data_IF_332935020069
#
_entry.id   IF_332935020069
#
_cell.length_a   1.000
_cell.length_b   1.000
_cell.length_c   1.000
_cell.angle_alpha   90.00
_cell.angle_beta   90.00
_cell.angle_gamma   90.00
#
_symmetry.space_group_name_H-M   'P 1'
#
loop_
_entity.id
_entity.type
_entity.pdbx_description
1 polymer ?
#
# COMPACT_ATOMS: atom_id res chain seq x y z
N UNK A 1 3.34 24.02 16.99
CA UNK A 1 3.12 24.03 16.63
C UNK A 1 3.04 24.70 16.08
N UNK A 2 3.44 25.15 15.75
CA UNK A 2 3.09 25.87 15.12
C UNK A 2 3.23 25.53 14.66
N UNK A 3 3.69 25.50 14.54
CA UNK A 3 4.30 25.78 13.96
C UNK A 3 3.61 25.73 12.61
N UNK A 4 3.15 25.42 13.24
CA UNK A 4 2.68 24.85 12.54
C UNK A 4 2.27 25.47 10.95
N UNK A 5 2.08 26.22 10.64
CA UNK A 5 2.07 26.73 9.46
C UNK A 5 2.59 26.31 8.73
N UNK A 6 3.11 27.48 7.51
CA UNK A 6 3.86 26.85 6.27
C UNK A 6 5.03 26.16 6.80
N UNK A 7 5.66 25.69 7.66
CA UNK A 7 6.54 24.93 7.91
C UNK A 7 6.21 23.87 8.27
N UNK A 8 4.73 23.50 8.98
CA UNK A 8 4.28 22.47 8.68
C UNK A 8 4.12 21.73 7.73
N UNK A 9 3.65 22.34 6.80
CA UNK A 9 2.69 21.73 5.30
C UNK A 9 4.06 21.27 4.85
N UNK A 10 5.55 22.10 5.00
CA UNK A 10 6.33 21.23 4.28
C UNK A 10 6.91 19.82 5.19
N UNK A 11 7.05 20.32 6.50
CA UNK A 11 7.12 19.27 7.49
C UNK A 11 6.01 17.71 7.34
N UNK A 12 5.01 18.09 6.66
CA UNK A 12 4.14 17.25 6.81
C UNK A 12 3.87 16.22 5.43
N UNK A 13 4.71 17.24 4.64
CA UNK A 13 5.06 16.84 3.09
C UNK A 13 6.43 15.22 3.25
N UNK A 14 7.26 15.69 3.66
CA UNK A 14 8.50 15.31 3.64
C UNK A 14 8.23 14.06 4.68
N UNK A 15 7.27 14.31 6.01
CA UNK A 15 6.91 13.09 6.55
C UNK A 15 6.24 12.09 6.25
N UNK A 16 5.29 12.35 5.43
CA UNK A 16 4.49 11.72 4.55
C UNK A 16 5.15 10.75 3.50
N UNK A 17 5.89 11.50 2.83
CA UNK A 17 7.22 10.56 1.80
C UNK A 17 8.05 9.30 2.56
N UNK A 18 8.79 9.93 4.10
CA UNK A 18 9.17 9.21 4.63
C UNK A 18 8.20 7.83 5.59
N UNK A 19 7.42 8.36 5.33
CA UNK A 19 6.22 7.43 5.66
C UNK A 19 5.59 6.12 5.13
N UNK A 20 5.37 6.95 3.74
CA UNK A 20 5.04 5.75 2.73
C UNK A 20 6.03 5.01 2.32
N UNK A 21 7.83 5.55 2.47
CA UNK A 21 8.43 4.71 1.89
C UNK A 21 9.02 3.47 2.98
N UNK A 22 9.19 3.86 4.30
CA UNK A 22 9.09 3.15 5.17
C UNK A 22 8.43 2.21 5.25
N UNK A 23 6.79 1.93 5.48
CA UNK A 23 5.78 1.36 5.30
C UNK A 23 5.62 0.46 4.34
N UNK A 24 6.47 0.63 2.95
CA UNK A 24 5.84 0.09 2.12
C UNK A 24 7.31 -1.12 1.94
N UNK A 25 8.44 -0.21 2.51
CA UNK A 25 9.65 -1.34 3.07
C UNK A 25 9.35 -2.62 3.48
N UNK A 26 8.29 -2.36 4.68
CA UNK A 26 7.63 -3.65 4.97
C UNK A 26 6.50 -4.55 4.47
N UNK A 27 6.54 -3.84 3.46
CA UNK A 27 5.61 -4.85 2.76
C UNK A 27 3.49 -4.26 2.98
N UNK A 28 4.07 -2.94 3.50
CA UNK A 28 2.30 -2.52 3.84
C UNK A 28 1.87 -1.85 2.46
N UNK A 29 0.42 -1.89 1.84
CA UNK A 29 0.40 -1.12 0.94
C UNK A 29 -0.35 0.37 0.95
N UNK A 30 -0.95 1.01 -0.21
CA UNK A 30 -1.30 2.55 0.19
C UNK A 30 -2.28 2.48 1.29
N UNK A 31 -3.50 1.75 0.88
CA UNK A 31 -4.44 1.87 1.76
C UNK A 31 -4.58 1.75 2.62
N UNK A 32 -3.63 0.60 3.50
CA UNK A 32 -3.28 0.90 4.83
C UNK A 32 -2.58 2.15 5.29
N UNK A 33 -1.41 2.36 4.53
CA UNK A 33 -0.93 3.59 4.88
C UNK A 33 -1.39 4.82 4.66
N UNK A 34 -2.38 4.75 4.06
CA UNK A 34 -3.42 5.74 4.02
C UNK A 34 -4.31 6.18 4.75
N UNK A 35 -4.77 5.36 5.38
CA UNK A 35 -5.53 5.04 6.93
C UNK A 35 -4.95 5.48 8.05
N UNK A 36 -3.74 4.81 8.27
CA UNK A 36 -2.28 5.38 9.78
C UNK A 36 -1.78 6.83 9.29
N UNK A 37 -1.86 7.85 7.69
CA UNK A 37 -1.38 8.59 7.54
C UNK A 37 -2.91 9.51 7.94
N UNK A 38 -4.31 9.28 7.90
CA UNK A 38 -5.13 10.00 8.09
C UNK A 38 -5.31 10.14 9.39
N UNK A 39 -4.95 8.93 10.60
CA UNK A 39 -5.06 8.87 12.05
C UNK A 39 -4.42 10.20 12.44
N UNK A 40 -3.15 10.78 11.49
CA UNK A 40 -1.96 11.20 12.33
C UNK A 40 -3.02 12.86 11.89
N UNK A 41 -3.69 12.81 11.48
CA UNK A 41 -4.77 13.94 10.51
C UNK A 41 -3.68 14.83 9.53
N UNK A 42 -2.69 14.22 8.87
CA UNK A 42 -2.43 14.39 7.87
C UNK A 42 -3.30 15.06 6.50
N UNK A 43 -3.60 15.96 5.93
CA UNK A 43 -4.65 16.18 4.83
C UNK A 43 -4.58 15.42 3.81
N UNK A 44 -5.39 14.96 3.15
CA UNK A 44 -5.57 13.88 2.06
C UNK A 44 -4.67 14.58 0.75
N UNK A 45 -4.21 16.28 0.40
CA UNK A 45 -3.63 16.56 -0.48
C UNK A 45 -1.45 15.89 -0.15
N UNK A 46 -1.38 15.97 1.62
CA UNK A 46 -0.18 15.70 1.44
C UNK A 46 0.10 14.33 1.18
N UNK A 47 -1.37 13.02 1.67
CA UNK A 47 -0.70 11.81 1.66
C UNK A 47 -1.03 11.33 0.18
N UNK A 48 -1.83 12.07 -0.91
CA UNK A 48 -1.86 11.60 -2.18
C UNK A 48 -0.56 11.65 -2.89
N UNK A 49 0.17 12.83 -2.16
CA UNK A 49 1.13 13.42 -3.12
C UNK A 49 2.48 12.22 -2.78
N UNK A 50 2.40 11.80 -1.45
CA UNK A 50 3.40 11.20 -0.94
C UNK A 50 3.21 9.51 -1.58
N UNK A 51 2.10 9.51 -1.75
CA UNK A 51 2.10 7.72 -2.45
C UNK A 51 2.25 7.84 -4.15
N UNK A 52 1.77 9.04 -4.61
CA UNK A 52 2.09 9.43 -5.75
C UNK A 52 4.05 9.33 -6.03
N UNK A 53 4.18 9.83 -5.09
CA UNK A 53 5.77 9.92 -5.05
C UNK A 53 6.68 8.39 -4.83
N UNK A 54 5.95 7.83 -4.22
CA UNK A 54 6.14 6.04 -3.74
C UNK A 54 7.02 5.49 -4.60
N UNK A 55 6.39 4.33 -4.02
CA UNK A 55 6.78 3.11 -5.33
C UNK A 55 5.74 2.48 -6.54
N UNK A 56 6.34 1.63 -7.02
CA UNK A 56 5.18 1.39 -7.76
C UNK A 56 4.35 0.35 -7.53
N UNK A 57 2.94 0.87 -6.91
CA UNK A 57 2.39 -0.84 -5.69
C UNK A 57 2.03 -1.47 -6.61
N UNK A 58 2.11 -1.63 -7.99
CA UNK A 58 1.72 -3.32 -8.17
C UNK A 58 2.93 -3.70 -8.33
N UNK A 59 4.10 -3.33 -8.18
CA UNK A 59 5.14 -4.27 -8.54
C UNK A 59 5.39 -4.40 -6.92
N UNK A 60 5.12 -3.50 -5.82
CA UNK A 60 5.44 -4.13 -4.65
C UNK A 60 4.09 -5.04 -3.85
N UNK A 61 3.23 -5.29 -4.73
CA UNK A 61 2.27 -5.99 -4.68
C UNK A 61 2.63 -7.47 -4.84
N UNK A 62 2.88 -7.48 -5.81
CA UNK A 62 3.90 -8.98 -6.75
C UNK A 62 5.21 -8.92 -5.21
N UNK A 63 6.00 -8.20 -5.17
CA UNK A 63 6.85 -8.84 -4.45
C UNK A 63 6.83 -9.20 -3.05
N UNK A 64 5.91 -8.99 -2.39
CA UNK A 64 4.97 -8.73 -1.78
C UNK A 64 4.68 -9.89 -1.39
N UNK A 65 3.81 -10.54 -2.64
CA UNK A 65 3.40 -12.50 -2.87
C UNK A 65 4.22 -13.22 -2.66
N UNK A 66 5.10 -12.73 -3.83
CA UNK A 66 6.17 -13.65 -3.97
C UNK A 66 6.95 -13.61 -2.88
N UNK A 67 7.60 -12.41 -1.65
CA UNK A 67 8.60 -12.91 -0.52
C UNK A 67 7.83 -13.93 0.57
N UNK A 68 6.08 -13.63 0.27
CA UNK A 68 5.23 -14.35 1.62
C UNK A 68 5.15 -16.07 0.87
N UNK A 69 4.90 -16.41 -0.78
CA UNK A 69 4.32 -17.14 -0.97
C UNK A 69 5.12 -18.00 -1.88
N UNK A 70 6.27 -17.50 -2.10
CA UNK A 70 7.19 -18.23 -3.44
C UNK A 70 6.66 -17.26 -4.67
N UNK A 71 7.62 -17.77 -5.64
CA UNK A 71 7.50 -17.63 -7.26
C UNK A 71 6.44 -18.36 -7.47
N UNK A 72 6.05 -19.78 -7.83
CA UNK A 72 5.30 -20.13 -7.99
C UNK A 72 3.63 -19.49 -8.10
N UNK A 73 3.05 -19.42 -9.13
CA UNK A 73 2.02 -18.89 -9.32
C UNK A 73 0.89 -19.93 -8.40
N UNK A 74 -0.47 -19.53 -7.66
CA UNK A 74 -1.27 -20.16 -7.01
C UNK A 74 -1.80 -20.94 -8.05
N UNK A 75 -2.06 -22.65 -7.68
CA UNK A 75 -2.65 -23.66 -8.25
C UNK A 75 -4.06 -23.68 -8.46
N UNK A 76 -4.73 -22.95 -7.76
CA UNK A 76 -6.22 -23.51 -7.19
C UNK A 76 -7.04 -22.17 -6.72
N UNK A 77 -8.28 -21.71 -7.67
CA UNK A 77 -9.02 -20.72 -7.42
C UNK A 77 -9.20 -20.05 -5.53
N UNK A 78 -9.32 -21.59 -4.50
CA UNK A 78 -8.92 -20.86 -3.18
C UNK A 78 -7.39 -20.79 -2.54
N UNK A 79 -6.26 -21.32 -3.21
CA UNK A 79 -5.42 -20.22 -3.15
C UNK A 79 -5.44 -19.24 -3.65
N UNK A 80 -5.54 -19.38 -4.58
CA UNK A 80 -5.31 -17.47 -5.25
C UNK A 80 -6.26 -16.65 -4.69
N UNK A 81 -7.51 -17.13 -4.27
CA UNK A 81 -8.05 -16.20 -2.84
C UNK A 81 -7.87 -15.61 -1.63
N UNK A 82 -6.92 -16.84 -1.14
CA UNK A 82 -6.21 -16.96 0.15
C UNK A 82 -5.02 -15.63 -0.20
N UNK A 83 -4.52 -15.95 -1.18
CA UNK A 83 -3.44 -14.85 -1.75
C UNK A 83 -3.71 -13.33 -1.66
N UNK A 84 -4.87 -13.50 -2.02
CA UNK A 84 -5.69 -12.26 -2.37
C UNK A 84 -5.94 -11.61 -1.57
N UNK A 85 -6.34 -12.20 0.01
CA UNK A 85 -6.92 -11.80 1.07
C UNK A 85 -5.69 -11.52 1.94
N UNK A 86 -4.86 -12.22 1.52
CA UNK A 86 -3.15 -11.58 2.48
C UNK A 86 -2.95 -10.41 2.00
N UNK A 87 -2.92 -10.14 0.50
CA UNK A 87 -2.41 -8.81 0.24
C UNK A 87 -3.15 -7.18 0.39
N UNK A 88 -4.88 -8.08 0.57
CA UNK A 88 -5.96 -6.92 1.41
C UNK A 88 -5.08 -6.73 2.34
N UNK A 89 -5.11 -7.68 3.42
CA UNK A 89 -4.67 -7.46 4.36
C UNK A 89 -3.16 -6.23 4.82
N UNK A 90 -2.75 -6.38 4.00
CA UNK A 90 -1.29 -5.67 3.91
C UNK A 90 -1.83 -4.35 3.33
N UNK A 91 -2.77 -4.61 2.92
CA UNK A 91 -3.11 -2.67 2.56
C UNK A 91 -3.23 -2.60 1.09
N UNK A 92 -3.07 -3.85 0.21
CA UNK A 92 -3.22 -3.01 -1.28
C UNK A 92 -4.64 -3.14 -1.62
N UNK A 93 -4.47 -2.37 -2.81
CA UNK A 93 -5.92 -1.90 -3.58
C UNK A 93 -6.15 -3.39 -4.03
N UNK A 94 -7.91 -3.44 -4.80
CA UNK A 94 -7.51 -4.73 -5.60
C UNK A 94 -7.21 -4.36 -6.99
N UNK A 95 -6.86 -3.10 -7.49
CA UNK A 95 -6.10 -3.11 -9.03
C UNK A 95 -4.77 -3.62 -8.31
N UNK A 96 -3.89 -3.57 -7.13
CA UNK A 96 -2.65 -4.12 -6.97
C UNK A 96 -2.72 -5.20 -7.20
N UNK A 97 -3.92 -5.67 -6.20
CA UNK A 97 -3.97 -6.99 -6.28
C UNK A 97 -3.96 -7.96 -7.53
N UNK A 98 -4.81 -7.41 -8.38
CA UNK A 98 -5.22 -7.96 -9.55
C UNK A 98 -4.12 -8.05 -10.63
N UNK A 99 -3.19 -7.02 -10.24
CA UNK A 99 -1.39 -6.99 -11.25
C UNK A 99 -0.87 -8.02 -10.59
N UNK A 100 -0.42 -8.50 -9.13
CA UNK A 100 -0.04 -9.53 -8.63
C UNK A 100 -0.50 -10.93 -9.17
N UNK A 101 -2.13 -10.91 -9.19
CA UNK A 101 -2.40 -12.29 -8.81
C UNK A 101 -3.63 -12.82 -10.36
N UNK A 102 -3.89 -11.91 -10.90
CA UNK A 102 -4.68 -11.59 -12.12
C UNK A 102 -5.74 -11.01 -12.03
N UNK A 103 -6.86 -10.46 -13.54
CA UNK A 103 -7.75 -10.15 -13.12
C UNK A 103 -9.27 -11.07 -12.43
N UNK A 104 -8.51 -12.40 -13.08
CA UNK A 104 -9.92 -13.13 -11.95
C UNK A 104 -9.26 -13.49 -11.07
N UNK A 105 -8.78 -12.63 -10.02
CA UNK A 105 -9.15 -13.00 -8.01
C UNK A 105 -10.00 -12.39 -8.22
N UNK A 106 -10.98 -13.07 -6.86
CA UNK A 106 -11.96 -12.67 -6.27
C UNK A 106 -12.13 -11.84 -4.80
N UNK A 107 -11.97 -10.67 -5.10
CA UNK A 107 -11.85 -10.13 -3.63
C UNK A 107 -12.94 -9.53 -2.48
N UNK A 108 -13.91 -10.11 -3.38
CA UNK A 108 -15.57 -9.91 -2.01
C UNK A 108 -15.57 -10.86 -0.96
N UNK A 109 -14.92 -11.87 -0.90
CA UNK A 109 -15.45 -13.01 -0.03
C UNK A 109 -15.11 -12.29 1.45
#
# INVERSE_FOLDING_TARGET
MDELTAGGILNDARYAEQFVTHHAERGQGPVRITALLKEQGLPDEAIDAALAAGPDWRARAREVRIRRFGLKEPASWPEKAKQGRFLQYRGFSSDHIRAALGPDVDLNE
#
